data_IF_118865696277
#
_entry.id   IF_118865696277
#
_cell.length_a   1.000
_cell.length_b   1.000
_cell.length_c   1.000
_cell.angle_alpha   90.00
_cell.angle_beta   90.00
_cell.angle_gamma   90.00
#
_symmetry.space_group_name_H-M   'P 1'
#
loop_
_entity.id
_entity.type
_entity.pdbx_description
1 polymer ?
#
# COMPACT_ATOMS: atom_id res chain seq x y z
N UNK A 1 -30.29 -5.86 -42.81
CA UNK A 1 -30.66 -6.20 -40.65
C UNK A 1 -29.06 -6.65 -40.51
N UNK A 2 -28.36 -7.57 -41.26
CA UNK A 2 -27.12 -8.15 -40.23
C UNK A 2 -26.14 -6.55 -39.89
N UNK A 3 -26.07 -6.16 -40.77
CA UNK A 3 -25.31 -5.08 -40.13
C UNK A 3 -25.57 -3.82 -39.16
N UNK A 4 -26.91 -3.82 -39.33
CA UNK A 4 -27.16 -3.09 -37.78
C UNK A 4 -26.92 -3.84 -36.67
N UNK A 5 -27.50 -5.30 -36.29
CA UNK A 5 -27.34 -6.02 -35.55
C UNK A 5 -25.96 -5.92 -34.90
N UNK A 6 -25.23 -6.09 -35.75
CA UNK A 6 -23.27 -5.84 -35.54
C UNK A 6 -23.28 -4.68 -34.72
N UNK A 7 -23.52 -3.68 -35.59
CA UNK A 7 -23.30 -1.95 -34.49
C UNK A 7 -23.72 -2.11 -33.58
N UNK A 8 -25.26 -2.63 -33.15
CA UNK A 8 -26.03 -2.90 -31.50
C UNK A 8 -25.02 -3.41 -30.54
N UNK A 9 -25.03 -5.05 -31.68
CA UNK A 9 -23.89 -5.30 -30.15
C UNK A 9 -22.59 -4.93 -29.90
N UNK A 10 -22.22 -4.76 -30.90
CA UNK A 10 -20.85 -3.90 -30.60
C UNK A 10 -20.59 -2.82 -29.32
N UNK A 11 -21.53 -2.01 -29.49
CA UNK A 11 -22.14 -0.78 -28.57
C UNK A 11 -22.24 -0.92 -27.47
N UNK A 12 -23.45 -2.47 -27.73
CA UNK A 12 -23.79 -3.14 -26.04
C UNK A 12 -22.28 -3.33 -25.37
N UNK A 13 -21.53 -3.86 -26.18
CA UNK A 13 -20.49 -4.67 -25.53
C UNK A 13 -19.18 -3.58 -25.06
N UNK A 14 -19.21 -2.65 -26.19
CA UNK A 14 -18.15 -1.54 -25.35
C UNK A 14 -18.83 -0.83 -24.36
N UNK A 15 -19.98 -0.75 -24.02
CA UNK A 15 -20.60 -0.34 -22.86
C UNK A 15 -20.17 -1.17 -21.61
N UNK A 16 -20.85 -1.99 -22.01
CA UNK A 16 -20.00 -3.34 -20.75
C UNK A 16 -19.19 -3.17 -20.25
N UNK A 17 -17.79 -3.06 -21.41
CA UNK A 17 -16.20 -3.18 -21.07
C UNK A 17 -16.26 -1.84 -20.35
N UNK A 18 -16.69 -0.68 -21.02
CA UNK A 18 -16.35 0.93 -19.58
C UNK A 18 -17.51 0.40 -18.85
N UNK A 19 -18.34 0.50 -18.33
CA UNK A 19 -18.97 0.12 -17.14
C UNK A 19 -18.31 -0.82 -16.34
N UNK A 20 -17.43 -2.09 -16.71
CA UNK A 20 -16.75 -3.28 -15.87
C UNK A 20 -15.41 -2.49 -15.61
N UNK A 21 -14.78 -1.70 -16.34
CA UNK A 21 -13.76 -1.28 -16.16
C UNK A 21 -13.64 0.19 -15.06
N UNK A 22 -14.42 0.86 -15.86
CA UNK A 22 -14.53 2.08 -14.74
C UNK A 22 -15.83 2.04 -13.83
N UNK A 23 -16.60 0.99 -13.83
CA UNK A 23 -17.71 0.67 -12.43
C UNK A 23 -16.58 1.14 -11.36
N UNK A 24 -16.78 1.74 -10.52
CA UNK A 24 -16.48 2.12 -9.03
C UNK A 24 -16.30 0.35 -8.16
N UNK A 25 -14.75 -0.34 -8.72
CA UNK A 25 -14.38 -0.65 -8.05
C UNK A 25 -13.90 -0.34 -6.57
N UNK A 26 -14.76 0.17 -5.99
CA UNK A 26 -14.04 0.99 -4.43
C UNK A 26 -13.37 -0.33 -4.31
N UNK A 27 -11.89 -0.43 -3.93
CA UNK A 27 -10.85 -1.50 -3.28
C UNK A 27 -11.25 -1.80 -2.07
N UNK A 28 -11.76 -2.74 -1.67
CA UNK A 28 -12.03 -2.94 -0.63
C UNK A 28 -11.13 -2.44 0.21
N UNK A 29 -11.49 -1.29 1.00
CA UNK A 29 -11.10 -0.68 2.50
C UNK A 29 -11.43 -1.81 3.30
N UNK A 30 -10.28 -2.53 3.68
CA UNK A 30 -10.29 -3.24 4.79
C UNK A 30 -10.11 -2.49 5.92
N UNK A 31 -11.21 -1.96 6.62
CA UNK A 31 -11.33 -1.39 7.77
C UNK A 31 -10.21 -2.04 9.21
N UNK A 32 -9.46 -1.86 9.58
CA UNK A 32 -8.93 -2.52 10.67
C UNK A 32 -9.47 -2.82 11.42
N UNK A 33 -8.98 -4.03 12.08
CA UNK A 33 -9.88 -4.39 13.59
C UNK A 33 -9.07 -3.20 14.58
N UNK A 34 -10.19 -2.74 15.50
CA UNK A 34 -9.88 -1.61 16.11
C UNK A 34 -10.05 -2.20 17.03
N UNK A 35 -8.66 -2.83 17.43
CA UNK A 35 -8.44 -3.05 18.90
C UNK A 35 -7.71 -1.51 19.92
N UNK A 36 -8.83 -1.57 20.41
CA UNK A 36 -9.10 0.21 20.85
C UNK A 36 -7.66 1.40 20.98
N UNK A 37 -6.88 1.21 20.67
CA UNK A 37 -5.85 1.94 20.92
C UNK A 37 -4.44 1.59 19.90
N UNK A 38 -4.44 0.68 18.96
CA UNK A 38 -3.09 0.71 18.25
C UNK A 38 -3.64 0.24 16.81
N UNK A 39 -3.45 0.99 15.73
CA UNK A 39 -3.09 1.11 14.33
C UNK A 39 -2.30 0.11 13.83
N UNK A 40 -2.28 -0.92 13.21
CA UNK A 40 -1.67 -1.94 12.56
C UNK A 40 -1.67 -2.43 11.06
N UNK A 41 -0.48 -1.85 10.48
CA UNK A 41 -0.77 -1.97 8.99
C UNK A 41 0.24 -2.95 8.72
N UNK A 42 -0.17 -4.25 7.56
CA UNK A 42 0.47 -5.00 6.98
C UNK A 42 0.90 -4.22 5.54
N UNK A 43 2.36 -4.22 5.22
CA UNK A 43 3.37 -3.81 3.88
C UNK A 43 3.91 -5.41 3.47
N UNK A 44 3.65 -5.28 2.45
CA UNK A 44 3.98 -6.25 1.75
C UNK A 44 5.08 -6.09 0.75
N UNK A 45 6.06 -6.61 0.89
CA UNK A 45 7.56 -6.22 0.03
C UNK A 45 7.92 -7.32 -0.81
N UNK A 46 7.34 -7.35 -2.30
CA UNK A 46 7.79 -7.78 -3.48
C UNK A 46 7.70 -6.84 -4.70
N UNK A 47 8.81 -6.66 -5.13
CA UNK A 47 9.62 -5.86 -6.19
C UNK A 47 8.84 -4.33 -6.10
N UNK A 48 8.70 -3.87 -4.67
CA UNK A 48 8.24 -3.20 -3.90
C UNK A 48 7.65 -3.07 -3.01
N UNK A 49 7.03 -1.86 -2.76
CA UNK A 49 5.68 -2.18 -1.26
C UNK A 49 4.51 -1.97 -1.52
N UNK A 50 3.53 -2.83 -1.01
CA UNK A 50 2.51 -2.68 -1.12
C UNK A 50 1.60 -2.57 0.30
N UNK A 51 0.84 -1.41 0.50
CA UNK A 51 0.50 -0.77 -0.19
C UNK A 51 1.81 0.52 -0.09
N UNK A 52 1.78 0.96 -1.33
CA UNK A 52 3.20 2.40 -1.31
C UNK A 52 2.73 3.49 0.17
N UNK A 53 1.41 3.76 -0.07
CA UNK A 53 0.86 4.82 0.18
C UNK A 53 -0.02 4.26 2.09
N UNK A 54 0.67 4.77 2.95
CA UNK A 54 -0.36 4.48 4.43
C UNK A 54 -0.75 5.54 4.81
N UNK A 55 -1.93 5.80 5.74
CA UNK A 55 -2.84 6.64 6.06
C UNK A 55 -2.99 6.50 7.53
N UNK A 56 -2.00 7.35 8.75
CA UNK A 56 -2.01 7.06 9.89
C UNK A 56 -3.04 7.92 10.92
N UNK A 57 -3.22 7.27 11.56
CA UNK A 57 -4.34 8.60 12.51
C UNK A 57 -3.44 8.65 13.68
N UNK A 58 -3.32 10.56 13.78
CA UNK A 58 -2.48 11.36 14.17
C UNK A 58 -2.73 11.05 15.99
N UNK A 59 -1.77 10.23 17.08
CA UNK A 59 -1.76 10.17 18.73
C UNK A 59 -2.39 9.03 18.43
N UNK A 60 -2.79 8.30 17.54
CA UNK A 60 -2.55 6.49 17.98
C UNK A 60 -1.30 6.02 17.42
N UNK A 61 -1.02 5.32 18.58
CA UNK A 61 0.48 4.70 18.61
C UNK A 61 -0.18 3.57 17.23
N UNK A 62 1.30 3.66 16.17
CA UNK A 62 0.72 2.70 15.10
C UNK A 62 2.16 1.66 15.23
N UNK A 63 1.62 0.25 14.31
CA UNK A 63 3.03 -0.54 14.01
C UNK A 63 2.80 -0.70 12.65
N UNK A 64 3.97 -0.77 11.88
CA UNK A 64 3.74 -0.98 9.96
C UNK A 64 4.54 -2.57 10.27
N UNK A 65 3.91 -3.63 9.51
CA UNK A 65 4.62 -4.80 9.30
C UNK A 65 4.97 -5.21 8.31
N UNK A 66 6.22 -5.04 8.22
CA UNK A 66 7.16 -5.65 6.76
C UNK A 66 6.86 -6.81 6.74
N UNK A 67 6.49 -7.50 5.59
CA UNK A 67 7.02 -8.77 5.21
C UNK A 67 7.44 -8.76 3.85
N UNK A 68 8.93 -9.02 3.72
CA UNK A 68 9.55 -9.23 2.25
C UNK A 68 9.45 -10.81 1.35
N UNK A 69 8.99 -10.58 0.83
CA UNK A 69 9.05 -11.93 -0.08
C UNK A 69 9.91 -11.85 -1.28
N UNK A 70 10.56 -10.52 -1.43
CA UNK A 70 11.49 -10.29 -2.36
C UNK A 70 12.95 -10.90 -2.18
N UNK A 71 13.60 -11.79 -3.57
CA UNK A 71 14.61 -12.04 -2.99
C UNK A 71 15.75 -11.04 -3.06
N UNK A 72 15.64 -10.09 -4.06
CA UNK A 72 16.89 -8.93 -4.29
C UNK A 72 17.26 -8.46 -3.11
N UNK A 73 18.62 -8.16 -3.17
CA UNK A 73 19.50 -7.23 -2.44
C UNK A 73 18.83 -5.61 -1.95
N UNK A 74 17.84 -5.64 -2.60
CA UNK A 74 17.60 -3.77 -3.09
C UNK A 74 16.27 -3.94 -1.99
N UNK A 75 15.41 -4.97 -1.73
CA UNK A 75 14.60 -4.79 -0.28
C UNK A 75 15.17 -5.06 0.93
N UNK A 76 16.05 -5.74 1.23
CA UNK A 76 16.47 -6.37 2.47
C UNK A 76 16.69 -5.28 3.38
N UNK A 77 16.30 -3.77 3.77
CA UNK A 77 16.19 -2.91 4.47
C UNK A 77 15.33 -1.73 4.49
N UNK A 78 14.41 -1.67 5.19
CA UNK A 78 13.94 -0.52 5.12
C UNK A 78 14.25 0.75 6.00
N UNK A 79 14.32 1.96 5.34
CA UNK A 79 14.93 3.08 6.06
C UNK A 79 13.62 3.98 5.86
N UNK A 80 13.58 4.50 7.65
CA UNK A 80 12.69 6.00 7.53
C UNK A 80 13.68 6.81 8.05
N UNK A 81 13.98 8.36 6.87
CA UNK A 81 14.93 8.81 7.25
C UNK A 81 14.43 10.01 8.13
N UNK A 82 12.93 10.23 8.10
CA UNK A 82 12.87 11.36 9.37
C UNK A 82 12.67 10.79 10.97
N UNK A 83 12.40 9.81 10.89
CA UNK A 83 12.15 8.54 12.07
C UNK A 83 13.53 7.73 12.53
N UNK A 84 14.39 8.32 11.78
CA UNK A 84 15.85 7.65 12.45
C UNK A 84 16.08 6.04 12.08
N UNK A 85 14.91 5.24 11.64
CA UNK A 85 14.93 3.69 11.58
C UNK A 85 15.95 3.34 10.57
N UNK A 86 16.33 2.13 10.85
CA UNK A 86 16.91 1.78 9.56
C UNK A 86 16.82 0.04 10.32
N UNK A 87 15.65 -0.60 9.18
CA UNK A 87 15.52 -1.75 9.98
C UNK A 87 15.50 -2.96 8.46
N UNK A 88 16.36 -4.22 9.00
CA UNK A 88 16.49 -5.26 8.49
C UNK A 88 15.58 -6.34 7.53
N UNK A 89 14.97 -6.19 6.93
CA UNK A 89 13.99 -7.05 6.41
C UNK A 89 14.69 -8.76 5.84
N UNK A 90 14.40 -9.36 6.75
CA UNK A 90 14.48 -10.98 6.48
C UNK A 90 13.72 -11.45 5.60
N UNK A 91 14.18 -12.70 4.67
CA UNK A 91 13.03 -13.29 3.57
C UNK A 91 11.78 -14.00 4.56
N UNK A 92 10.79 -14.00 3.88
CA UNK A 92 9.66 -14.45 4.83
C UNK A 92 9.46 -14.23 6.16
N UNK A 93 10.00 -13.30 6.45
CA UNK A 93 9.87 -12.80 7.92
C UNK A 93 9.05 -11.83 8.00
N UNK A 94 8.38 -11.44 9.34
CA UNK A 94 7.59 -10.55 9.67
C UNK A 94 8.62 -9.39 10.69
N UNK A 95 8.40 -8.44 10.06
CA UNK A 95 9.53 -7.55 10.75
C UNK A 95 8.43 -5.58 10.96
N UNK A 96 8.34 -5.76 12.53
CA UNK A 96 7.33 -4.87 13.49
C UNK A 96 8.43 -3.22 13.06
N UNK A 97 7.40 -2.38 12.85
CA UNK A 97 8.18 -0.75 12.91
C UNK A 97 7.10 -0.06 13.71
N UNK A 98 7.47 0.46 14.63
CA UNK A 98 6.48 1.55 15.60
C UNK A 98 7.13 2.50 14.90
N UNK A 99 5.87 3.39 14.69
CA UNK A 99 5.90 5.06 14.10
C UNK A 99 5.34 5.66 15.49
N UNK A 100 6.18 6.91 15.36
CA UNK A 100 5.86 8.14 16.34
C UNK A 100 4.70 8.71 15.29
N UNK A 101 3.28 8.51 15.77
CA UNK A 101 1.99 9.68 15.43
C UNK A 101 1.80 11.09 16.26
N UNK A 102 2.72 11.42 17.09
CA UNK A 102 2.66 12.54 17.43
C UNK A 102 2.90 13.51 16.47
N UNK A 103 3.23 13.53 15.61
CA UNK A 103 3.54 14.70 14.53
C UNK A 103 2.62 14.55 13.37
N UNK A 104 1.98 15.12 12.82
CA UNK A 104 1.45 14.94 11.80
C UNK A 104 2.27 15.71 11.12
N UNK A 105 1.79 14.67 9.42
CA UNK A 105 3.05 15.39 8.17
C UNK A 105 2.63 14.15 7.26
N UNK A 106 3.42 14.16 6.26
CA UNK A 106 3.96 13.18 5.02
C UNK A 106 5.09 13.48 5.88
N UNK A 107 5.57 11.83 5.59
CA UNK A 107 6.81 11.37 5.61
C UNK A 107 7.35 9.97 4.20
N UNK A 108 8.44 9.33 4.35
CA UNK A 108 8.84 8.95 3.17
C UNK A 108 9.35 7.72 4.08
N UNK A 109 9.41 6.39 3.66
CA UNK A 109 10.09 5.25 3.82
C UNK A 109 10.90 4.86 2.48
N UNK A 110 11.84 4.31 2.24
CA UNK A 110 12.68 3.84 0.80
C UNK A 110 13.36 2.49 1.14
N UNK A 111 14.17 1.85 0.84
CA UNK A 111 14.80 0.37 0.72
C UNK A 111 16.38 1.21 1.21
N UNK A 112 16.95 0.31 1.66
CA UNK A 112 18.54 0.56 2.22
C UNK A 112 19.57 1.23 0.86
N UNK A 113 18.58 1.25 -0.61
CA UNK A 113 19.56 1.74 -1.76
C UNK A 113 18.77 2.77 -2.37
N UNK A 114 17.85 3.71 -1.43
CA UNK A 114 16.73 4.09 -2.00
C UNK A 114 16.26 4.58 -3.12
N UNK A 115 16.08 3.58 -3.78
CA UNK A 115 14.96 2.77 -5.11
C UNK A 115 13.70 3.06 -4.38
N UNK A 116 13.24 2.28 -4.35
CA UNK A 116 11.93 2.19 -3.53
C UNK A 116 11.49 3.16 -2.54
N UNK A 117 10.20 3.99 -2.59
CA UNK A 117 9.81 4.22 -1.79
C UNK A 117 8.30 4.24 -1.29
N UNK A 118 8.10 4.27 -0.29
CA UNK A 118 6.43 4.63 -0.12
C UNK A 118 6.08 5.77 0.65
N UNK A 119 5.73 6.28 0.85
CA UNK A 119 4.68 7.70 1.82
C UNK A 119 3.62 7.23 3.09
N UNK A 120 4.29 7.59 4.13
CA UNK A 120 3.21 7.61 5.55
C UNK A 120 2.52 8.98 5.26
N UNK A 121 1.34 9.09 5.76
CA UNK A 121 0.81 10.57 5.84
C UNK A 121 -0.17 10.09 7.30
N UNK A 122 0.48 10.92 8.21
CA UNK A 122 -0.15 11.02 9.24
C UNK A 122 -1.02 12.18 9.96
N UNK A 123 -2.28 12.18 10.17
CA UNK A 123 -3.17 13.33 9.92
C UNK A 123 -4.43 13.38 11.25
#
# INVERSE_FOLDING_TARGET
>A
MAKILVLVIGIAVIGFIVWWFFGKHEAAEVSADVTEDLQTIDVEVNGGYSPEKVVLKKGVPAILNFTRNDQSSCLDRVVFSDFGINQALPINEKEEIKIDTSKPGEYTWACGMDMFHGKLIIK
#
